data_IF_918928530658
#
_entry.id   IF_918928530658
#
_cell.length_a   1.000
_cell.length_b   1.000
_cell.length_c   1.000
_cell.angle_alpha   90.00
_cell.angle_beta   90.00
_cell.angle_gamma   90.00
#
_symmetry.space_group_name_H-M   'P 1'
#
loop_
_entity.id
_entity.type
_entity.pdbx_description
1 polymer ?
#
# COMPACT_ATOMS: atom_id res chain seq x y z
N UNK A 1 -22.28 0.75 8.39
CA UNK A 1 -22.97 1.70 7.28
C UNK A 1 -22.96 3.26 7.84
N UNK A 2 -22.78 4.05 7.08
CA UNK A 2 -22.61 5.36 7.58
C UNK A 2 -23.90 6.03 7.63
N UNK A 3 -24.37 7.17 7.54
CA UNK A 3 -25.43 7.93 8.09
C UNK A 3 -26.11 8.00 6.49
N UNK A 4 -25.42 7.80 5.65
CA UNK A 4 -26.06 7.98 3.76
C UNK A 4 -26.22 6.38 3.53
N UNK A 5 -26.04 5.45 4.59
CA UNK A 5 -26.26 3.55 4.22
C UNK A 5 -25.31 3.43 3.58
N UNK A 6 -24.27 3.53 3.36
CA UNK A 6 -22.71 3.63 2.59
C UNK A 6 -22.20 2.41 3.63
N UNK A 7 -21.99 1.23 2.67
CA UNK A 7 -21.17 0.06 3.26
C UNK A 7 -19.89 0.39 3.44
N UNK A 8 -19.03 0.32 4.51
CA UNK A 8 -17.54 0.02 5.15
C UNK A 8 -17.00 -0.41 5.52
N UNK A 9 -15.85 -1.22 5.44
CA UNK A 9 -15.09 -2.59 5.39
C UNK A 9 -13.45 -2.16 5.85
N UNK A 10 -13.26 -2.95 6.83
CA UNK A 10 -11.52 -2.99 6.74
C UNK A 10 -11.48 -4.45 6.74
N UNK A 11 -10.59 -4.84 6.10
CA UNK A 11 -10.02 -5.92 6.31
C UNK A 11 -8.64 -6.62 6.05
N UNK A 12 -7.81 -7.83 6.68
CA UNK A 12 -6.72 -8.25 6.26
C UNK A 12 -6.56 -8.32 4.91
N UNK A 13 -5.66 -8.09 3.77
CA UNK A 13 -5.57 -8.73 2.21
C UNK A 13 -4.31 -9.54 2.19
N UNK A 14 -3.66 -10.16 1.68
CA UNK A 14 -2.34 -11.12 1.67
C UNK A 14 -1.88 -10.88 0.30
N UNK A 15 -0.74 -10.57 0.82
CA UNK A 15 0.19 -10.63 -0.36
C UNK A 15 1.12 -11.87 -0.84
N UNK A 16 1.85 -12.21 -2.20
CA UNK A 16 2.81 -13.00 -1.97
C UNK A 16 3.94 -13.58 -1.19
N UNK A 17 4.48 -13.95 -0.53
CA UNK A 17 5.28 -14.28 0.60
C UNK A 17 4.97 -13.45 1.91
N UNK A 18 3.52 -14.07 2.46
CA UNK A 18 3.24 -14.19 3.85
C UNK A 18 3.35 -12.44 4.25
N UNK A 19 3.46 -11.30 3.60
CA UNK A 19 3.03 -10.63 4.08
C UNK A 19 1.90 -9.91 4.15
N UNK A 20 1.00 -9.61 5.32
CA UNK A 20 -0.21 -8.79 4.63
C UNK A 20 -0.63 -7.86 5.07
N UNK A 21 -1.98 -6.91 4.18
CA UNK A 21 -1.76 -5.47 4.73
C UNK A 21 -3.53 -5.30 5.55
N UNK A 22 -3.40 -4.21 6.26
CA UNK A 22 -4.47 -3.77 6.75
C UNK A 22 -4.85 -2.93 5.74
N UNK A 23 -6.16 -3.13 4.93
CA UNK A 23 -7.00 -2.31 4.54
C UNK A 23 -8.40 -1.80 4.94
N UNK A 24 -8.77 -0.26 4.31
CA UNK A 24 -10.12 0.11 4.72
C UNK A 24 -10.60 0.26 3.20
N UNK A 25 -12.25 0.30 2.97
CA UNK A 25 -12.59 0.67 1.63
C UNK A 25 -14.23 0.80 2.51
N UNK A 26 -14.43 1.79 1.81
CA UNK A 26 -16.13 2.50 1.86
C UNK A 26 -16.72 2.52 0.03
N UNK A 27 -17.91 2.46 0.24
CA UNK A 27 -18.32 2.73 -1.01
C UNK A 27 -19.53 3.59 -1.46
N UNK A 28 -19.43 4.70 -2.30
CA UNK A 28 -20.02 5.42 -2.64
C UNK A 28 -20.97 5.39 -3.95
N UNK A 29 -21.85 6.63 -4.48
CA UNK A 29 -22.11 6.89 -5.67
C UNK A 29 -21.47 6.07 -6.98
N UNK A 30 -20.14 6.39 -6.51
CA UNK A 30 -18.77 6.37 -8.07
C UNK A 30 -18.32 4.88 -8.33
N UNK A 31 -18.65 4.31 -6.83
CA UNK A 31 -18.01 2.87 -6.51
C UNK A 31 -17.13 2.29 -5.21
N UNK A 32 -16.61 1.46 -5.33
CA UNK A 32 -15.58 1.35 -4.26
C UNK A 32 -14.39 2.14 -3.87
N UNK A 33 -14.54 2.80 -3.15
CA UNK A 33 -12.47 3.35 -2.85
C UNK A 33 -12.10 2.50 -1.94
N UNK A 34 -10.64 2.36 -1.53
CA UNK A 34 -9.69 1.71 -0.96
C UNK A 34 -8.65 2.47 -0.16
N UNK A 35 -8.11 1.76 0.69
CA UNK A 35 -7.04 3.06 1.19
C UNK A 35 -5.96 1.64 1.99
N UNK A 36 -5.00 1.62 1.46
CA UNK A 36 -3.81 1.01 3.22
C UNK A 36 -3.52 1.83 4.48
N UNK A 37 -3.95 1.22 5.07
CA UNK A 37 -3.69 1.77 6.36
C UNK A 37 -2.45 1.20 6.62
N UNK A 38 -1.70 -0.17 6.76
CA UNK A 38 -0.35 -0.86 7.62
C UNK A 38 -0.16 -1.81 6.68
N UNK A 39 1.07 -2.23 6.42
CA UNK A 39 1.71 -3.18 5.80
C UNK A 39 2.21 -3.73 7.39
N UNK A 40 1.54 -5.08 7.55
CA UNK A 40 2.05 -6.13 8.91
C UNK A 40 1.60 -7.56 8.43
N UNK A 41 2.59 -8.41 9.07
CA UNK A 41 2.61 -9.45 8.51
C UNK A 41 1.03 -10.10 9.72
N UNK A 42 0.67 -9.77 10.53
CA UNK A 42 -0.86 -10.05 10.90
C UNK A 42 -1.65 -8.79 11.29
N UNK A 43 -2.95 -8.70 11.02
CA UNK A 43 -3.47 -7.92 11.69
C UNK A 43 -5.21 -8.94 11.76
N UNK A 44 -5.78 -7.84 13.09
CA UNK A 44 -7.04 -8.00 12.95
C UNK A 44 -7.68 -7.31 12.80
N UNK A 45 -8.20 -6.40 12.07
CA UNK A 45 -9.01 -5.04 12.46
C UNK A 45 -10.51 -5.38 12.68
N UNK A 46 -10.74 -3.73 13.74
CA UNK A 46 -12.23 -3.33 14.13
C UNK A 46 -12.37 -2.42 13.32
N UNK A 47 -13.63 -2.08 12.91
CA UNK A 47 -13.83 -0.98 12.62
C UNK A 47 -15.13 -0.37 13.21
N UNK A 48 -15.54 0.54 13.24
CA UNK A 48 -16.26 1.39 14.22
C UNK A 48 -16.43 2.91 13.19
N UNK A 49 -17.89 3.60 13.27
CA UNK A 49 -17.95 4.95 12.75
C UNK A 49 -18.45 5.68 13.54
N UNK A 50 -18.08 7.02 13.59
CA UNK A 50 -18.26 8.16 14.07
C UNK A 50 -20.07 8.40 13.46
N UNK A 51 -20.28 9.07 14.48
CA UNK A 51 -21.23 10.50 14.24
C UNK A 51 -21.33 11.26 12.71
N UNK A 52 -20.26 10.98 12.39
CA UNK A 52 -19.85 12.55 11.22
C UNK A 52 -19.46 10.79 9.61
N UNK A 53 -19.49 10.02 10.15
CA UNK A 53 -19.01 8.71 8.99
C UNK A 53 -17.77 8.36 8.89
N UNK A 54 -16.98 9.18 9.57
CA UNK A 54 -15.77 8.80 9.74
C UNK A 54 -15.11 7.62 10.30
N UNK A 55 -14.55 6.54 10.09
CA UNK A 55 -13.73 5.75 10.28
C UNK A 55 -13.25 5.34 11.94
N UNK A 56 -13.19 5.07 12.50
CA UNK A 56 -12.37 4.12 13.88
C UNK A 56 -12.02 3.12 13.89
N UNK A 57 -10.57 2.63 13.53
CA UNK A 57 -10.15 1.11 13.53
C UNK A 57 -9.14 1.15 14.42
N UNK A 58 -9.77 -0.37 15.03
CA UNK A 58 -8.57 -0.59 15.85
C UNK A 58 -7.89 -1.92 15.31
N UNK A 59 -6.24 -2.16 15.14
CA UNK A 59 -6.08 -3.80 14.55
C UNK A 59 -4.97 -3.92 16.15
N UNK A 60 -5.13 -5.34 16.04
CA UNK A 60 -3.74 -5.85 17.12
C UNK A 60 -2.78 -6.21 15.91
N UNK A 61 -1.66 -6.01 16.19
CA UNK A 61 -0.67 -5.41 14.77
C UNK A 61 0.66 -6.58 15.55
N UNK A 62 1.08 -7.77 14.76
CA UNK A 62 2.52 -8.02 14.65
C UNK A 62 3.22 -7.45 13.89
N UNK A 63 4.44 -7.43 14.99
CA UNK A 63 5.55 -6.35 14.22
C UNK A 63 6.69 -7.42 13.69
N UNK A 64 5.95 -8.55 13.35
CA UNK A 64 7.12 -9.00 13.11
C UNK A 64 8.54 -10.16 13.51
N UNK A 65 8.25 -9.86 15.11
CA UNK A 65 9.22 -10.49 15.40
C UNK A 65 8.49 -12.02 15.99
N UNK A 66 9.22 -13.40 15.57
CA UNK A 66 8.81 -14.63 15.93
C UNK A 66 8.27 -14.84 17.84
N UNK A 67 7.93 -13.85 17.88
CA UNK A 67 7.29 -14.06 19.93
C UNK A 67 7.50 -12.08 20.22
N UNK A 68 6.80 -11.43 19.59
CA UNK A 68 6.77 -10.36 19.75
C UNK A 68 5.67 -9.87 20.41
N UNK A 69 5.71 -9.09 20.88
CA UNK A 69 4.62 -8.07 21.57
C UNK A 69 3.33 -7.82 20.62
N UNK A 70 2.06 -8.31 20.34
CA UNK A 70 0.70 -7.87 19.81
C UNK A 70 0.50 -6.26 20.19
N UNK A 71 0.75 -5.30 19.65
CA UNK A 71 0.54 -3.88 19.62
C UNK A 71 -0.74 -3.39 18.91
N UNK A 72 -1.50 -3.33 19.89
CA UNK A 72 -2.85 -2.55 19.79
C UNK A 72 -2.71 -0.66 19.51
N UNK A 73 -2.53 -1.10 18.06
CA UNK A 73 -3.08 0.38 16.81
C UNK A 73 -4.34 1.16 16.87
N UNK A 74 -4.35 2.30 17.00
CA UNK A 74 -5.70 2.94 16.63
C UNK A 74 -5.91 3.72 15.65
N UNK A 75 -6.56 4.12 14.12
CA UNK A 75 -6.58 4.87 13.33
C UNK A 75 -7.88 5.46 13.57
N UNK A 76 -7.72 6.62 13.12
CA UNK A 76 -9.29 7.78 13.19
C UNK A 76 -9.34 8.62 12.07
N UNK A 77 -10.15 8.86 11.53
CA UNK A 77 -10.20 10.04 10.39
C UNK A 77 -9.94 9.58 8.66
N UNK A 78 -9.58 10.80 8.02
CA UNK A 78 -9.16 10.31 6.55
C UNK A 78 -7.82 9.59 7.31
N UNK A 79 -7.46 8.11 6.71
CA UNK A 79 -6.04 6.94 7.41
C UNK A 79 -5.04 7.48 6.68
N UNK A 80 -4.87 8.09 5.64
CA UNK A 80 -3.99 8.53 4.99
C UNK A 80 -3.86 9.34 3.74
N UNK A 81 -2.79 10.97 3.76
CA UNK A 81 -2.61 11.47 2.12
C UNK A 81 -2.63 10.64 1.10
N UNK A 82 -2.80 10.40 0.24
CA UNK A 82 -2.34 9.73 -1.10
C UNK A 82 -0.56 10.08 -0.92
N UNK A 83 0.30 9.01 -1.01
CA UNK A 83 1.63 9.38 -0.82
C UNK A 83 1.82 10.04 -2.47
N UNK A 84 2.87 11.22 -2.57
CA UNK A 84 3.33 12.13 -3.67
C UNK A 84 4.43 11.68 -4.17
N UNK A 85 4.14 10.70 -4.99
CA UNK A 85 5.31 10.13 -6.01
C UNK A 85 5.73 10.95 -7.18
N UNK A 86 6.57 11.51 -7.80
CA UNK A 86 6.96 11.98 -9.00
C UNK A 86 7.30 11.61 -9.89
N UNK A 87 7.23 11.91 -11.21
CA UNK A 87 7.87 11.00 -12.46
C UNK A 87 9.34 11.06 -12.40
N UNK A 88 9.99 9.89 -13.06
CA UNK A 88 11.43 9.30 -13.31
C UNK A 88 11.66 10.21 -14.54
N UNK A 89 12.95 10.55 -14.19
CA UNK A 89 13.58 11.25 -15.38
C UNK A 89 13.32 11.36 -17.17
N UNK A 90 13.29 9.74 -17.06
CA UNK A 90 12.69 9.49 -18.67
C UNK A 90 10.88 9.48 -18.84
N UNK A 91 10.65 9.39 -17.75
CA UNK A 91 8.66 9.41 -17.61
C UNK A 91 8.21 10.49 -18.00
N UNK A 92 7.03 10.35 -18.88
CA UNK A 92 5.89 11.25 -18.46
C UNK A 92 4.66 11.61 -17.91
N UNK A 93 4.91 10.47 -16.98
CA UNK A 93 3.53 10.77 -15.58
C UNK A 93 4.61 9.68 -14.72
N UNK A 94 3.87 9.97 -13.52
CA UNK A 94 4.63 9.53 -12.36
C UNK A 94 4.14 7.95 -12.28
N UNK A 95 4.65 7.36 -11.45
CA UNK A 95 4.61 5.89 -11.45
C UNK A 95 2.89 5.74 -10.82
N UNK A 96 2.02 5.19 -11.22
CA UNK A 96 1.06 4.36 -10.92
C UNK A 96 0.59 3.45 -9.57
N UNK A 97 -0.39 3.27 -8.82
CA UNK A 97 -1.06 1.79 -8.07
C UNK A 97 -2.32 1.07 -8.67
N UNK A 98 -2.33 0.60 -10.12
CA UNK A 98 -3.49 -0.02 -10.75
C UNK A 98 -4.18 -0.41 -9.23
N UNK A 99 -3.39 -1.27 -8.66
CA UNK A 99 -4.45 -2.33 -7.50
C UNK A 99 -4.63 -1.95 -6.46
N UNK A 100 -4.21 -0.81 -5.98
CA UNK A 100 -4.49 0.48 -4.70
C UNK A 100 -3.86 -0.32 -3.78
N UNK A 101 -2.96 -1.24 -3.69
CA UNK A 101 -2.07 -1.28 -2.39
C UNK A 101 -1.05 -0.64 -1.66
N UNK A 102 -0.60 0.53 -2.62
CA UNK A 102 0.39 1.38 -1.97
C UNK A 102 1.14 1.24 -2.55
N UNK A 103 2.17 0.14 -3.19
CA UNK A 103 2.74 0.25 -3.77
C UNK A 103 2.84 0.67 -5.15
N UNK A 104 3.68 0.93 -6.05
CA UNK A 104 3.81 1.74 -7.31
C UNK A 104 4.15 0.76 -8.24
N UNK A 105 3.82 -0.17 -8.77
CA UNK A 105 4.44 -1.24 -9.81
C UNK A 105 4.56 -0.75 -11.25
N UNK A 106 3.69 0.70 -11.38
CA UNK A 106 3.42 0.57 -12.72
C UNK A 106 4.41 1.74 -12.55
N UNK A 107 5.58 1.89 -12.75
CA UNK A 107 6.43 2.84 -12.55
C UNK A 107 6.70 3.47 -13.53
N UNK A 108 6.31 3.05 -14.69
CA UNK A 108 6.50 4.13 -15.85
C UNK A 108 5.22 5.51 -16.12
N UNK A 109 4.50 4.30 -15.44
CA UNK A 109 2.83 5.52 -15.44
C UNK A 109 1.92 5.05 -16.47
N UNK A 110 2.31 4.62 -17.76
CA UNK A 110 1.59 4.14 -18.81
C UNK A 110 0.20 3.15 -18.37
N UNK A 111 -0.01 3.04 -17.23
CA UNK A 111 -1.73 2.49 -16.86
C UNK A 111 -0.90 0.95 -16.84
N UNK A 112 0.13 0.44 -16.89
CA UNK A 112 0.23 -1.07 -17.19
C UNK A 112 1.53 -1.72 -16.52
N UNK A 113 1.27 -2.21 -15.42
CA UNK A 113 2.70 -3.20 -14.87
C UNK A 113 2.90 -4.05 -15.64
N UNK A 114 4.12 -4.12 -16.15
CA UNK A 114 5.19 -4.64 -17.24
C UNK A 114 6.44 -5.21 -17.12
N UNK A 115 7.44 -5.62 -17.77
CA UNK A 115 8.47 -5.58 -18.21
C UNK A 115 9.16 -4.43 -18.26
N UNK A 116 8.63 -3.65 -19.29
CA UNK A 116 9.35 -1.91 -18.94
C UNK A 116 9.13 -1.41 -17.22
N UNK A 117 8.61 -1.40 -16.73
CA UNK A 117 8.39 -0.94 -15.08
C UNK A 117 9.51 -1.86 -13.96
N UNK A 118 9.37 -3.08 -14.40
CA UNK A 118 10.82 -3.79 -13.86
C UNK A 118 12.39 -3.39 -13.93
N UNK A 119 12.78 -3.12 -15.39
CA UNK A 119 13.59 -2.14 -16.00
C UNK A 119 13.69 -1.16 -15.52
N UNK A 120 13.04 -0.17 -15.65
CA UNK A 120 12.71 1.37 -15.23
C UNK A 120 13.62 0.91 -13.65
N UNK A 121 12.89 0.44 -12.86
CA UNK A 121 12.90 0.28 -11.34
C UNK A 121 14.17 -0.54 -10.83
N UNK A 122 14.86 -0.84 -11.95
CA UNK A 122 16.00 -1.47 -11.86
C UNK A 122 17.42 -0.86 -12.84
N UNK A 123 16.82 0.70 -13.25
CA UNK A 123 17.60 1.55 -13.79
C UNK A 123 17.73 2.31 -12.77
N UNK A 124 17.09 2.72 -11.89
CA UNK A 124 16.68 3.94 -10.84
C UNK A 124 16.71 3.76 -9.40
N UNK A 125 16.78 2.25 -8.80
CA UNK A 125 16.47 2.19 -7.46
C UNK A 125 17.72 2.52 -6.72
N UNK A 126 18.83 2.59 -6.99
CA UNK A 126 20.05 2.68 -5.99
C UNK A 126 20.70 3.93 -5.88
N UNK A 127 19.79 4.88 -6.33
CA UNK A 127 20.33 6.36 -6.56
C UNK A 127 18.83 7.34 -6.48
N UNK A 128 18.16 7.21 -7.48
CA UNK A 128 17.11 8.35 -7.80
C UNK A 128 15.95 8.18 -7.14
N UNK A 129 15.16 6.77 -6.67
CA UNK A 129 14.25 6.74 -6.56
C UNK A 129 14.26 7.04 -4.60
N UNK A 130 15.50 6.23 -3.80
CA UNK A 130 15.83 6.35 -2.83
C UNK A 130 15.97 7.72 -2.71
N UNK A 131 16.31 8.86 -3.06
CA UNK A 131 16.36 10.34 -2.74
C UNK A 131 15.38 11.40 -2.62
N UNK A 132 14.12 10.79 -3.74
CA UNK A 132 13.34 11.64 -4.49
C UNK A 132 11.78 11.11 -3.97
N UNK A 133 11.38 9.44 -3.89
CA UNK A 133 10.32 8.46 -3.58
C UNK A 133 9.89 8.60 -2.03
N UNK A 134 8.89 8.37 -1.63
CA UNK A 134 8.20 7.62 -0.46
C UNK A 134 9.32 6.44 -0.46
N UNK A 135 9.39 5.95 0.61
CA UNK A 135 10.68 4.35 0.94
C UNK A 135 9.39 3.06 0.26
N UNK A 136 8.08 3.97 1.17
CA UNK A 136 6.64 2.93 1.29
C UNK A 136 5.99 2.72 0.20
N UNK A 137 6.32 3.36 -0.80
CA UNK A 137 5.99 3.01 -2.44
C UNK A 137 6.54 1.96 -3.26
N UNK A 138 8.05 1.74 -2.60
CA UNK A 138 8.81 1.25 -3.82
C UNK A 138 9.25 0.29 -2.94
N UNK A 139 9.09 0.05 -1.42
CA UNK A 139 9.54 -1.20 -0.41
C UNK A 139 9.10 -2.59 -0.97
N UNK A 140 8.80 -3.02 -1.89
CA UNK A 140 8.29 -4.26 -2.84
C UNK A 140 8.43 -5.14 -1.49
N UNK A 141 9.39 -5.73 -1.12
CA UNK A 141 9.66 -6.76 -0.12
C UNK A 141 9.53 -6.18 1.38
N UNK A 142 9.63 -5.52 1.57
CA UNK A 142 9.04 -5.16 2.71
C UNK A 142 9.88 -4.48 4.27
N UNK A 143 10.91 -5.03 3.55
CA UNK A 143 12.18 -4.59 4.24
C UNK A 143 12.58 -3.71 4.95
N UNK A 144 12.02 -2.26 4.71
CA UNK A 144 11.71 -0.73 4.84
C UNK A 144 12.81 0.20 4.37
N UNK A 145 13.55 -0.81 3.16
CA UNK A 145 14.67 -0.10 2.20
C UNK A 145 14.57 -0.18 0.86
N UNK A 146 14.43 0.69 -0.01
CA UNK A 146 14.93 0.87 -1.46
C UNK A 146 16.23 -0.06 -1.80
N UNK A 147 15.81 -1.34 -2.31
CA UNK A 147 17.64 -2.11 -2.38
C UNK A 147 16.97 -2.74 -3.29
N UNK A 148 18.29 -3.77 -3.98
CA UNK A 148 18.30 -5.15 -4.74
C UNK A 148 16.97 -6.10 -4.90
N UNK A 149 16.74 -5.67 -3.06
CA UNK A 149 15.70 -6.87 -2.66
C UNK A 149 14.45 -6.35 -3.24
N UNK A 150 14.27 -5.40 -3.13
CA UNK A 150 12.88 -4.49 -4.56
C UNK A 150 12.77 -5.18 -5.82
N UNK A 151 13.70 -5.01 -5.95
CA UNK A 151 14.05 -5.49 -7.87
C UNK A 151 13.25 -6.57 -8.36
N UNK A 152 13.78 -7.50 -6.92
CA UNK A 152 13.69 -9.08 -7.30
C UNK A 152 12.15 -9.12 -7.06
N UNK A 153 11.57 -8.61 -5.85
CA UNK A 153 10.12 -9.05 -5.44
C UNK A 153 9.40 -8.44 -6.57
N UNK A 154 9.70 -7.17 -6.75
CA UNK A 154 8.45 -6.42 -8.44
C UNK A 154 8.64 -7.79 -9.42
N UNK A 155 10.12 -8.33 -9.33
CA UNK A 155 10.04 -9.14 -10.62
C UNK A 155 8.88 -10.51 -10.39
N UNK A 156 9.25 -10.69 -9.24
CA UNK A 156 8.50 -12.24 -8.88
C UNK A 156 6.86 -11.50 -9.16
N UNK A 157 6.39 -10.33 -8.25
CA UNK A 157 5.02 -10.00 -8.67
C UNK A 157 4.58 -9.66 -10.34
N UNK A 158 5.54 -9.68 -11.18
CA UNK A 158 4.78 -9.92 -12.41
C UNK A 158 4.98 -11.34 -12.88
N UNK A 159 5.71 -12.31 -12.75
CA UNK A 159 5.38 -13.26 -12.96
C UNK A 159 4.50 -14.59 -12.58
N UNK A 160 3.23 -13.75 -11.70
CA UNK A 160 2.23 -14.45 -11.15
C UNK A 160 0.86 -13.86 -11.77
#
# INVERSE_FOLDING_TARGET
>A
MDSDENPHITFRGERVNFDSYLKYAYKDGSGWHFELIERSYNCKPSLDLDSSGNPHILSDIDLGYSSGPYVLKYYSGILNETPTVIQLPSCSAPPLDPDQDGLYEDVNGDTLFSFGDIRLFFEYYDVWIPANEPIECFDYDGNGFIGFGDVRALFWMWGT
#
